data_IF_011541930206
#
_entry.id   IF_011541930206
#
_cell.length_a   1.000
_cell.length_b   1.000
_cell.length_c   1.000
_cell.angle_alpha   90.00
_cell.angle_beta   90.00
_cell.angle_gamma   90.00
#
_symmetry.space_group_name_H-M   'P 1'
#
loop_
_entity.id
_entity.type
_entity.pdbx_description
1 polymer ?
#
# COMPACT_ATOMS: atom_id res chain seq x y z
N UNK A 1 -3.19 -2.51 39.87
CA UNK A 1 -3.32 -2.33 38.36
C UNK A 1 -2.25 -1.31 38.11
N UNK A 2 -2.16 -0.48 39.30
CA UNK A 2 -1.43 1.19 39.02
C UNK A 2 0.07 1.02 38.90
N UNK A 3 0.86 -0.42 39.34
CA UNK A 3 1.74 -0.68 38.56
C UNK A 3 2.56 -0.82 37.47
N UNK A 4 1.48 -1.73 36.93
CA UNK A 4 1.58 -2.33 35.24
C UNK A 4 1.16 -0.86 34.51
N UNK A 5 0.43 0.14 35.28
CA UNK A 5 -0.47 0.90 33.90
C UNK A 5 0.84 2.05 34.43
N UNK A 6 1.59 2.45 35.08
CA UNK A 6 2.55 3.40 35.44
C UNK A 6 3.69 2.91 34.55
N UNK A 7 4.27 1.43 34.59
CA UNK A 7 5.19 0.74 34.04
C UNK A 7 5.10 0.66 32.17
N UNK A 8 3.66 0.44 31.87
CA UNK A 8 3.83 1.00 30.20
C UNK A 8 3.29 2.20 30.02
N UNK A 9 2.95 2.77 30.68
CA UNK A 9 3.12 4.37 30.14
C UNK A 9 4.03 5.31 30.58
N UNK A 10 4.90 4.78 31.46
CA UNK A 10 6.63 5.21 31.99
C UNK A 10 7.52 5.06 30.62
N UNK A 11 7.32 4.05 30.09
CA UNK A 11 7.69 3.17 29.41
C UNK A 11 8.10 3.94 27.94
N UNK A 12 7.04 4.44 27.34
CA UNK A 12 6.32 5.23 25.76
C UNK A 12 6.23 6.51 26.61
N UNK A 13 6.19 7.77 27.85
CA UNK A 13 5.57 8.77 27.98
C UNK A 13 6.65 9.64 28.35
N UNK A 14 8.24 8.83 28.32
CA UNK A 14 8.99 9.96 28.45
C UNK A 14 9.03 10.77 27.65
N UNK A 15 9.02 12.14 28.27
CA UNK A 15 8.89 13.33 26.75
C UNK A 15 10.01 14.38 27.30
N UNK A 16 11.15 14.52 26.46
CA UNK A 16 12.20 15.65 26.84
C UNK A 16 11.72 16.20 26.78
N UNK A 17 12.47 17.60 27.88
CA UNK A 17 11.93 18.81 28.12
C UNK A 17 13.03 19.67 27.15
N UNK A 18 13.07 19.11 26.90
CA UNK A 18 13.85 20.14 25.03
C UNK A 18 13.34 19.21 23.92
N UNK A 19 12.83 20.69 22.96
CA UNK A 19 12.22 20.06 22.39
C UNK A 19 12.77 19.62 20.97
N UNK A 20 14.22 19.53 21.09
CA UNK A 20 15.60 19.56 20.05
C UNK A 20 15.79 17.94 20.13
N UNK A 21 15.05 17.18 21.04
CA UNK A 21 15.60 15.78 21.20
C UNK A 21 13.88 14.74 20.11
N UNK A 22 13.16 15.65 19.29
CA UNK A 22 11.97 15.21 18.83
C UNK A 22 11.65 15.13 17.34
N UNK A 23 13.43 16.00 16.91
CA UNK A 23 13.48 16.44 15.46
C UNK A 23 14.02 14.81 14.70
N UNK A 24 14.86 14.27 15.61
CA UNK A 24 15.29 13.15 14.83
C UNK A 24 13.73 12.12 14.92
N UNK A 25 12.86 12.19 15.57
CA UNK A 25 11.47 11.61 15.53
C UNK A 25 10.95 12.12 14.38
N UNK A 26 10.51 13.46 13.98
CA UNK A 26 10.09 14.24 13.11
C UNK A 26 10.53 13.93 11.93
N UNK A 27 11.79 13.84 11.58
CA UNK A 27 12.79 12.98 10.35
C UNK A 27 12.59 11.89 9.76
N UNK A 28 12.65 10.90 10.70
CA UNK A 28 12.16 9.84 10.46
C UNK A 28 11.09 9.38 9.74
N UNK A 29 10.32 9.79 10.82
CA UNK A 29 8.59 9.98 10.53
C UNK A 29 8.01 10.63 9.12
N UNK A 30 8.89 11.26 8.71
CA UNK A 30 8.66 12.31 7.50
C UNK A 30 9.30 11.36 6.07
N UNK A 31 10.36 10.83 6.73
CA UNK A 31 10.98 9.88 5.43
C UNK A 31 10.06 8.61 5.28
N UNK A 32 9.63 8.11 6.08
CA UNK A 32 8.55 7.54 5.77
C UNK A 32 7.47 7.34 5.21
N UNK A 33 7.01 8.42 5.95
CA UNK A 33 5.65 8.71 5.14
C UNK A 33 5.79 9.16 3.39
N UNK A 34 7.20 9.76 3.41
CA UNK A 34 7.57 9.78 1.58
C UNK A 34 7.84 8.75 0.87
N UNK A 35 8.19 7.71 1.33
CA UNK A 35 8.96 6.48 1.08
C UNK A 35 7.36 5.73 0.70
N UNK A 36 6.27 5.71 1.82
CA UNK A 36 5.39 5.01 1.78
C UNK A 36 4.68 5.89 0.76
N UNK A 37 3.93 6.69 0.90
CA UNK A 37 3.72 7.60 -0.26
C UNK A 37 4.36 6.83 -1.66
N UNK A 38 5.26 7.21 -1.98
CA UNK A 38 5.87 6.88 -3.15
C UNK A 38 5.99 5.26 -3.65
N UNK A 39 6.11 4.10 -2.47
CA UNK A 39 5.63 3.43 -2.73
C UNK A 39 4.35 2.70 -3.26
N UNK A 40 3.29 3.09 -2.74
CA UNK A 40 1.81 3.30 -2.72
C UNK A 40 1.61 3.49 -4.86
N UNK A 41 2.24 4.90 -5.06
CA UNK A 41 2.29 5.38 -6.12
C UNK A 41 3.00 4.17 -7.09
N UNK A 42 4.05 3.51 -6.66
CA UNK A 42 4.93 2.76 -7.76
C UNK A 42 4.10 1.55 -8.21
N UNK A 43 3.03 1.11 -6.79
CA UNK A 43 2.00 -0.01 -7.04
C UNK A 43 1.45 -0.07 -7.95
N UNK A 44 0.56 1.11 -7.54
CA UNK A 44 -0.50 1.75 -8.23
C UNK A 44 -0.35 1.74 -9.97
N UNK A 45 0.86 2.23 -10.11
CA UNK A 45 1.51 2.36 -11.42
C UNK A 45 1.71 0.96 -12.20
N UNK A 46 2.51 0.35 -11.52
CA UNK A 46 2.60 -1.04 -12.28
C UNK A 46 1.72 -1.59 -12.29
N UNK A 47 0.82 -1.81 -11.20
CA UNK A 47 -0.85 -2.49 -11.37
C UNK A 47 -1.39 -2.16 -12.82
N UNK A 48 -1.75 -1.05 -12.73
CA UNK A 48 -2.06 -0.67 -14.09
C UNK A 48 -1.26 -1.27 -15.58
N UNK A 49 -0.41 -1.08 -15.35
CA UNK A 49 0.22 -1.87 -17.00
C UNK A 49 -0.31 -3.33 -16.73
N UNK A 50 -0.25 -4.02 -15.88
CA UNK A 50 -0.27 -5.18 -15.66
C UNK A 50 -2.03 -5.32 -16.32
N UNK A 51 -2.74 -4.96 -15.40
CA UNK A 51 -4.32 -4.51 -15.39
C UNK A 51 -4.89 -4.72 -17.44
N UNK A 52 -3.70 -3.90 -17.91
CA UNK A 52 -4.29 -3.19 -19.31
C UNK A 52 -3.96 -4.57 -20.31
N UNK A 53 -2.84 -5.16 -20.06
CA UNK A 53 -2.34 -6.42 -20.73
C UNK A 53 -3.52 -7.63 -20.60
N UNK A 54 -3.52 -7.92 -19.13
CA UNK A 54 -4.54 -8.49 -18.64
C UNK A 54 -6.49 -8.59 -19.50
N UNK A 55 -6.77 -7.31 -19.59
CA UNK A 55 -7.61 -6.98 -20.26
C UNK A 55 -7.52 -7.17 -22.01
N UNK A 56 -6.90 -7.16 -22.28
CA UNK A 56 -6.88 -7.34 -23.93
C UNK A 56 -6.87 -8.89 -24.13
N UNK A 57 -5.83 -9.80 -23.15
CA UNK A 57 -5.90 -11.15 -23.06
C UNK A 57 -7.30 -11.34 -22.77
N UNK A 58 -8.53 -11.10 -22.15
CA UNK A 58 -9.41 -11.07 -21.95
C UNK A 58 -10.72 -10.66 -22.88
N UNK A 59 -10.27 -9.90 -23.46
CA UNK A 59 -11.32 -9.67 -24.90
C UNK A 59 -11.27 -10.54 -25.99
N UNK A 60 -9.48 -11.13 -26.22
CA UNK A 60 -9.29 -12.20 -27.41
C UNK A 60 -9.84 -13.41 -26.49
N UNK A 61 -9.85 -13.79 -25.84
CA UNK A 61 -10.42 -15.20 -25.37
C UNK A 61 -11.92 -15.19 -25.33
N UNK A 62 -12.65 -13.87 -24.93
CA UNK A 62 -14.28 -13.86 -24.68
C UNK A 62 -14.52 -14.05 -26.30
N UNK A 63 -13.97 -13.09 -27.80
CA UNK A 63 -14.09 -13.15 -28.39
C UNK A 63 -13.93 -14.34 -29.59
N UNK A 64 -12.40 -14.82 -28.78
CA UNK A 64 -12.45 -16.33 -29.27
C UNK A 64 -13.24 -17.55 -29.20
N UNK A 65 -14.35 -17.45 -27.52
CA UNK A 65 -14.86 -18.23 -27.67
C UNK A 65 -16.12 -18.15 -28.02
N UNK A 66 -16.76 -16.96 -28.11
CA UNK A 66 -18.04 -16.07 -29.02
C UNK A 66 -18.00 -16.84 -30.49
N UNK A 67 -16.62 -16.80 -31.00
CA UNK A 67 -16.73 -17.30 -32.28
C UNK A 67 -17.24 -18.97 -32.43
N UNK A 68 -16.24 -19.87 -31.45
CA UNK A 68 -16.51 -21.23 -31.16
C UNK A 68 -18.13 -21.51 -30.85
N UNK A 69 -18.57 -20.45 -30.20
CA UNK A 69 -20.24 -20.80 -30.01
C UNK A 69 -21.22 -20.68 -31.04
N UNK A 70 -20.61 -19.43 -31.81
CA UNK A 70 -21.39 -19.15 -33.66
C UNK A 70 -21.11 -20.45 -34.03
N UNK A 71 -20.14 -20.66 -34.51
CA UNK A 71 -20.00 -22.34 -35.39
C UNK A 71 -19.96 -23.30 -34.99
N UNK A 72 -20.82 -23.64 -33.57
CA UNK A 72 -21.86 -24.58 -33.16
C UNK A 72 -22.80 -24.50 -33.33
N UNK A 73 -23.61 -23.10 -33.68
CA UNK A 73 -24.87 -23.02 -33.75
C UNK A 73 -25.36 -22.78 -35.19
N UNK A 74 -24.66 -22.75 -36.33
CA UNK A 74 -24.28 -23.26 -37.40
C UNK A 74 -24.43 -24.29 -37.90
#
# INVERSE_FOLDING_TARGET
MDFLDHALLGLFLYFPEDKSEYIPAGITCFIFLVAAVFTMRAIIRYSKKEEMKTKQFEDEVTKRNQRLEDDRLT
#
